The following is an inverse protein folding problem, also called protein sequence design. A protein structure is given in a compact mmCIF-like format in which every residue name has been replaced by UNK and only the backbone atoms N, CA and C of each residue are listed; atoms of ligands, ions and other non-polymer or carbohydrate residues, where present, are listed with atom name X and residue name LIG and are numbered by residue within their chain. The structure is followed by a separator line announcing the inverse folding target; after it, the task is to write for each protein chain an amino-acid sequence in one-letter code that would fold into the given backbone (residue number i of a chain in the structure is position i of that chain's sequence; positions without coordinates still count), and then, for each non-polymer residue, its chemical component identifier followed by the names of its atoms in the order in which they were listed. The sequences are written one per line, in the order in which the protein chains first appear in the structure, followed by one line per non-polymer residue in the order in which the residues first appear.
data_IF_962740205723
#
_entry.id   IF_962740205723
#
_cell.length_a   1.000
_cell.length_b   1.000
_cell.length_c   1.000
_cell.angle_alpha   90.00
_cell.angle_beta   90.00
_cell.angle_gamma   90.00
#
_symmetry.space_group_name_H-M   'P 1'
#
loop_
_entity.id
_entity.type
_entity.pdbx_description
1 polymer ?
#
# COMPACT_ATOMS: atom_id res chain seq x y z
N UNK A 1 7.90 -9.49 -17.09
CA UNK A 1 7.68 -8.36 -17.16
C UNK A 1 8.93 -8.20 -18.02
N UNK A 2 8.66 -7.13 -19.35
CA UNK A 2 10.19 -6.99 -20.26
C UNK A 2 11.05 -5.65 -19.83
N UNK A 3 11.79 -5.51 -20.37
CA UNK A 3 12.67 -4.39 -19.78
C UNK A 3 12.40 -3.25 -20.52
N UNK A 4 11.28 -3.44 -21.10
CA UNK A 4 11.01 -1.88 -21.96
C UNK A 4 9.95 -1.31 -20.99
N UNK A 5 9.46 -2.37 -20.56
CA UNK A 5 8.11 -1.71 -19.17
C UNK A 5 8.89 -1.61 -17.77
N UNK A 6 10.24 -2.25 -17.33
CA UNK A 6 10.82 -1.59 -15.86
C UNK A 6 11.21 -0.46 -16.73
N UNK A 7 12.39 -0.33 -17.73
CA UNK A 7 12.15 1.10 -18.14
C UNK A 7 11.81 2.43 -17.94
N UNK A 8 10.53 2.11 -18.68
CA UNK A 8 9.55 3.06 -18.66
C UNK A 8 9.18 3.27 -16.85
N UNK A 9 8.91 2.14 -15.94
CA UNK A 9 8.55 2.39 -14.97
C UNK A 9 9.85 3.38 -13.77
N UNK A 10 11.26 2.92 -14.48
CA UNK A 10 12.30 3.56 -13.95
C UNK A 10 11.95 5.21 -14.21
N UNK A 11 12.55 5.56 -15.53
CA UNK A 11 11.68 7.14 -15.97
C UNK A 11 10.74 7.98 -15.35
N UNK A 12 9.50 6.83 -14.93
CA UNK A 12 8.35 7.26 -14.19
C UNK A 12 8.86 8.04 -13.12
N UNK A 13 9.65 6.93 -12.12
CA UNK A 13 10.14 7.08 -10.93
C UNK A 13 10.90 8.75 -10.52
N UNK A 14 11.78 8.80 -11.65
CA UNK A 14 12.86 9.53 -11.46
C UNK A 14 12.32 10.73 -12.05
N UNK A 15 11.08 11.30 -12.75
CA UNK A 15 10.55 12.07 -12.98
C UNK A 15 10.20 13.57 -12.19
N UNK A 16 10.50 14.31 -12.94
CA UNK A 16 10.67 15.79 -11.93
C UNK A 16 8.78 16.52 -12.06
N UNK A 17 8.72 15.81 -13.07
CA UNK A 17 7.06 16.92 -13.19
C UNK A 17 6.00 15.96 -12.61
N UNK A 18 5.76 16.34 -11.59
CA UNK A 18 4.75 15.53 -10.94
C UNK A 18 3.49 15.39 -11.47
N UNK A 19 3.18 16.59 -12.24
CA UNK A 19 1.69 16.16 -13.03
C UNK A 19 1.57 14.80 -13.68
N UNK A 20 2.91 14.84 -14.91
CA UNK A 20 3.07 13.74 -15.56
C UNK A 20 3.04 12.09 -14.69
N UNK A 21 3.61 12.37 -13.78
CA UNK A 21 3.38 11.58 -12.68
C UNK A 21 2.03 10.89 -12.46
N UNK A 22 1.32 11.80 -11.75
CA UNK A 22 -0.16 11.77 -11.17
C UNK A 22 -0.71 11.26 -12.62
N UNK A 23 -0.30 11.74 -13.64
CA UNK A 23 -0.88 10.99 -15.15
C UNK A 23 -0.87 9.78 -15.42
N UNK A 24 0.26 9.63 -15.62
CA UNK A 24 0.91 8.02 -15.51
C UNK A 24 0.29 6.97 -15.06
N UNK A 25 0.24 7.47 -13.67
CA UNK A 25 0.27 6.20 -12.27
C UNK A 25 -1.31 6.12 -12.34
N UNK A 26 -2.59 6.90 -12.85
CA UNK A 26 -3.66 7.03 -12.93
C UNK A 26 -4.19 6.37 -14.27
N UNK A 27 -3.14 5.74 -14.88
CA UNK A 27 -3.59 5.20 -16.12
C UNK A 27 -2.92 3.71 -16.45
N UNK A 28 -1.93 3.20 -15.27
CA UNK A 28 -1.10 2.52 -15.38
C UNK A 28 -2.33 0.98 -14.94
N UNK A 29 -2.84 0.32 -16.32
CA UNK A 29 -4.03 -0.56 -16.18
C UNK A 29 -3.33 -2.17 -15.80
N UNK A 30 -2.57 -2.22 -15.13
CA UNK A 30 -1.73 -3.61 -14.99
C UNK A 30 -1.40 -3.75 -13.50
N UNK A 31 -1.82 -4.09 -12.58
CA UNK A 31 -1.88 -4.70 -11.38
C UNK A 31 -0.08 -4.64 -10.79
N UNK A 32 0.23 -5.40 -11.83
CA UNK A 32 1.65 -5.93 -11.04
C UNK A 32 3.13 -4.52 -11.87
N UNK A 33 2.52 -3.70 -12.48
CA UNK A 33 3.48 -2.36 -12.72
C UNK A 33 2.95 -1.66 -11.95
N UNK A 34 1.67 -1.57 -11.59
CA UNK A 34 1.25 -0.47 -10.45
C UNK A 34 1.60 -0.95 -9.23
N UNK A 35 2.48 -1.87 -8.39
CA UNK A 35 2.78 -2.95 -7.41
C UNK A 35 4.08 -2.58 -7.38
N UNK A 36 5.20 -2.68 -8.54
CA UNK A 36 6.48 -2.36 -8.52
C UNK A 36 6.44 -0.87 -8.46
N UNK A 37 5.65 -0.23 -8.78
CA UNK A 37 6.27 1.17 -8.74
C UNK A 37 5.63 1.84 -7.52
N UNK A 38 4.57 0.91 -6.42
CA UNK A 38 4.24 1.38 -5.68
C UNK A 38 5.45 0.94 -4.48
N UNK A 39 6.17 0.11 -4.66
CA UNK A 39 6.91 -0.52 -3.88
C UNK A 39 8.56 -0.11 -4.14
N UNK A 40 8.89 0.78 -4.78
CA UNK A 40 9.79 1.85 -5.67
C UNK A 40 9.70 3.39 -5.24
N UNK A 41 8.45 3.39 -4.96
CA UNK A 41 8.34 4.65 -4.58
C UNK A 41 9.19 5.35 -3.59
N UNK A 42 9.74 6.87 -3.75
CA UNK A 42 10.28 7.66 -2.38
C UNK A 42 9.40 8.58 -1.44
N UNK A 43 8.94 7.43 -0.74
CA UNK A 43 8.00 8.50 0.24
C UNK A 43 8.26 9.59 0.84
N UNK A 44 9.08 10.18 0.99
CA UNK A 44 9.76 11.40 1.38
C UNK A 44 9.14 12.48 0.34
N UNK A 45 8.48 12.19 -0.90
CA UNK A 45 7.75 12.81 -2.01
C UNK A 45 6.34 12.88 -1.56
N UNK A 46 5.86 12.47 -0.36
CA UNK A 46 4.55 12.64 0.09
C UNK A 46 3.40 11.50 -0.27
N UNK A 47 2.29 12.17 -0.17
CA UNK A 47 1.40 10.79 -0.37
C UNK A 47 -0.02 11.47 -1.77
N UNK A 48 0.51 12.28 -2.29
CA UNK A 48 -0.17 12.73 -3.18
C UNK A 48 -0.77 11.48 -4.79
N UNK A 49 1.12 10.38 -4.71
CA UNK A 49 1.27 9.99 -5.91
C UNK A 49 0.75 8.40 -5.17
N UNK A 50 0.53 7.94 -3.90
CA UNK A 50 -0.08 6.63 -2.77
C UNK A 50 -1.32 7.02 -2.74
N UNK A 51 -2.11 8.07 -3.03
CA UNK A 51 -3.71 8.44 -3.05
C UNK A 51 -4.00 8.13 -4.50
N UNK A 52 -3.37 8.18 -5.38
CA UNK A 52 -3.27 8.16 -6.36
C UNK A 52 -3.42 6.81 -7.22
N UNK A 53 -2.85 5.76 -6.48
CA UNK A 53 -2.20 3.93 -6.57
C UNK A 53 -3.40 3.88 -6.02
N UNK A 54 -3.59 3.98 -4.51
CA UNK A 54 -4.91 3.27 -3.76
C UNK A 54 -5.93 3.32 -4.33
N UNK A 55 -6.39 4.38 -5.15
CA UNK A 55 -7.95 4.92 -6.33
C UNK A 55 -7.84 4.14 -7.58
N UNK A 56 -6.35 3.67 -7.79
CA UNK A 56 -6.23 3.03 -9.21
C UNK A 56 -7.21 1.99 -8.76
N UNK A 57 -7.84 1.73 -10.18
CA UNK A 57 -8.81 0.13 -10.32
C UNK A 57 -8.36 -0.96 -10.31
N UNK A 58 -7.11 -1.17 -10.59
CA UNK A 58 -6.05 -1.89 -10.74
C UNK A 58 -5.01 -2.12 -9.44
N UNK A 59 -5.12 -1.11 -8.62
CA UNK A 59 -4.72 -1.58 -7.31
C UNK A 59 -5.06 -2.78 -6.89
N UNK A 60 -4.31 -3.78 -6.32
CA UNK A 60 -4.15 -4.88 -6.24
C UNK A 60 -4.35 -4.91 -4.53
N UNK A 61 -5.13 -6.13 -3.52
CA UNK A 61 -5.20 -6.03 -2.24
C UNK A 61 -3.85 -5.94 -2.00
N UNK A 62 -3.21 -6.95 -1.99
CA UNK A 62 -1.67 -7.30 -2.15
C UNK A 62 -0.50 -5.84 -2.55
N UNK A 63 -0.81 -4.99 -3.60
CA UNK A 63 -0.23 -3.42 -2.98
C UNK A 63 -0.74 -2.74 -1.82
N UNK A 64 -2.11 -3.06 -2.01
CA UNK A 64 -2.70 -1.75 -0.99
C UNK A 64 -2.15 -1.96 0.72
N UNK A 65 -2.00 -3.73 0.96
CA UNK A 65 -1.00 -4.10 2.58
C UNK A 65 -0.04 -3.93 2.50
N UNK A 66 0.71 -4.01 1.37
CA UNK A 66 2.25 -3.33 1.27
C UNK A 66 2.42 -2.15 1.43
N UNK A 67 1.55 -1.25 0.62
CA UNK A 67 1.81 0.20 1.47
C UNK A 67 0.90 0.71 2.85
N UNK A 68 0.37 0.01 3.27
CA UNK A 68 -0.26 -0.25 4.59
C UNK A 68 1.14 -0.14 5.36
N UNK A 69 1.96 -0.95 4.97
CA UNK A 69 3.08 -1.56 6.10
C UNK A 69 4.34 -0.84 5.84
N UNK A 70 4.26 -0.18 4.64
CA UNK A 70 5.64 0.55 4.45
C UNK A 70 5.59 1.74 5.29
N UNK A 71 4.42 2.39 5.35
CA UNK A 71 3.84 4.00 6.02
C UNK A 71 3.65 4.03 7.32
N UNK A 72 3.80 2.08 8.27
CA UNK A 72 4.16 2.57 9.51
C UNK A 72 2.50 1.88 10.20
N UNK A 73 1.80 1.48 8.94
CA UNK A 73 0.22 0.69 9.33
C UNK A 73 0.00 0.18 10.89
N UNK A 74 1.37 -0.61 11.30
CA UNK A 74 1.45 -1.32 12.12
C UNK A 74 1.01 -0.22 13.42
N UNK A 75 1.71 0.85 13.80
CA UNK A 75 1.52 1.68 14.54
C UNK A 75 -0.64 1.89 15.01
N UNK A 76 -1.23 2.21 13.27
CA UNK A 76 -2.53 2.50 13.59
C UNK A 76 -3.17 0.62 14.37
N UNK A 77 -2.65 -0.16 13.92
CA UNK A 77 -3.04 -1.26 14.41
C UNK A 77 -2.98 -1.35 15.97
N UNK A 78 -1.94 -0.96 16.40
CA UNK A 78 -1.37 -1.22 18.15
C UNK A 78 -1.97 0.35 18.46
N UNK A 79 -2.61 1.22 18.33
CA UNK A 79 -3.61 2.19 18.79
C UNK A 79 -4.40 3.00 18.21
N UNK A 80 -5.30 2.26 17.42
CA UNK A 80 -6.45 3.24 16.60
C UNK A 80 -6.75 4.54 17.43
N UNK A 81 -7.05 4.44 18.75
CA UNK A 81 -8.06 5.44 19.22
C UNK A 81 -7.13 6.82 19.41
N UNK A 82 -5.62 6.20 19.53
CA UNK A 82 -4.95 7.63 20.12
C UNK A 82 -4.35 8.06 18.79
N UNK A 83 -4.34 7.43 17.66
CA UNK A 83 -4.07 7.70 16.02
C UNK A 83 -5.08 8.80 15.84
N UNK A 84 -6.22 8.36 16.32
CA UNK A 84 -7.33 8.70 15.10
C UNK A 84 -8.49 9.87 16.41
N UNK A 85 -7.40 10.11 17.51
CA UNK A 85 -7.74 11.31 18.32
C UNK A 85 -6.40 12.46 18.28
N UNK A 86 -5.28 12.40 17.55
CA UNK A 86 -4.43 13.25 17.19
C UNK A 86 -4.68 14.28 16.14
N UNK A 87 -3.85 15.09 16.08
CA UNK A 87 -3.77 15.91 14.92
C UNK A 87 -3.68 15.69 13.58
N UNK A 88 -4.69 15.80 12.65
CA UNK A 88 -4.78 15.83 11.60
C UNK A 88 -3.13 16.27 10.68
N UNK A 89 -2.54 14.74 10.20
CA UNK A 89 -1.38 14.87 8.81
C UNK A 89 -1.67 14.00 7.73
N UNK A 90 -0.73 14.84 6.86
CA UNK A 90 -1.38 13.92 5.57
C UNK A 90 -0.73 12.29 5.78
N UNK A 91 0.16 11.98 6.57
CA UNK A 91 -0.07 10.61 6.82
C UNK A 91 -1.15 9.69 7.60
N UNK A 92 -1.38 10.57 8.05
CA UNK A 92 -2.78 10.49 9.10
C UNK A 92 -3.94 10.27 8.10
N UNK A 93 -4.61 10.74 7.70
CA UNK A 93 -5.29 11.05 6.78
C UNK A 93 -5.19 9.79 5.42
N UNK A 94 -4.23 9.39 4.82
CA UNK A 94 -3.92 8.72 3.79
C UNK A 94 -4.38 7.05 4.58
N UNK A 95 -3.40 6.70 5.90
CA UNK A 95 -3.64 5.76 6.34
C UNK A 95 -4.97 5.43 6.74
N UNK A 96 -5.77 6.23 7.74
CA UNK A 96 -7.10 6.14 7.77
C UNK A 96 -7.63 5.77 6.60
N UNK A 97 -7.40 6.14 5.50
CA UNK A 97 -8.24 5.66 4.36
C UNK A 97 -7.78 5.00 3.45
N UNK A 98 -6.92 4.13 3.60
CA UNK A 98 -5.96 3.00 3.40
C UNK A 98 -6.59 2.13 4.11
N UNK A 99 -6.33 2.06 5.27
CA UNK A 99 -7.29 1.18 6.55
C UNK A 99 -8.74 0.38 5.88
N UNK A 100 -9.36 1.89 5.85
CA UNK A 100 -10.96 1.60 5.67
C UNK A 100 -11.17 1.40 4.09
N UNK A 101 -10.34 1.38 3.18
CA UNK A 101 -10.58 0.59 1.83
C UNK A 101 -10.38 -0.44 1.84
N UNK A 102 -8.92 -0.84 3.01
CA UNK A 102 -8.64 -2.54 2.98
C UNK A 102 -10.05 -3.05 3.48
N UNK A 103 -10.10 -2.50 4.70
CA UNK A 103 -11.53 -3.12 5.53
C UNK A 103 -12.63 -3.20 4.90
N UNK A 104 -13.11 -2.57 4.48
CA UNK A 104 -14.50 -2.49 3.70
C UNK A 104 -14.34 -3.05 2.28
N UNK A 105 -13.04 -4.03 1.85
CA UNK A 105 -12.98 -4.64 0.83
C UNK A 105 -12.87 -3.81 -0.65
N UNK A 106 -12.52 -2.69 -0.73
CA UNK A 106 -12.97 -1.68 -2.09
C UNK A 106 -11.50 -2.03 -3.01
N UNK A 107 -11.09 -3.37 -2.97
CA UNK A 107 -9.58 -3.63 -4.11
C UNK A 107 -10.65 -4.71 -4.74
N UNK A 108 -10.17 -4.52 -6.09
CA UNK A 108 -11.24 -5.43 -7.08
C UNK A 108 -10.20 -6.88 -7.43
N UNK A 109 -8.71 -6.44 -7.30
CA UNK A 109 -8.45 -7.32 -7.58
C UNK A 109 -7.56 -7.99 -6.03
N UNK A 110 -7.32 -9.04 -6.60
CA UNK A 110 -6.15 -10.42 -5.03
C UNK A 110 -5.25 -11.41 -6.07
N UNK A 111 -5.08 -10.60 -7.08
CA UNK A 111 -3.67 -11.08 -8.14
C UNK A 111 -2.60 -11.59 -7.53
N UNK A 112 -2.09 -9.96 -6.14
CA UNK A 112 -0.73 -9.99 -5.40
C UNK A 112 -0.94 -10.72 -4.27
N UNK A 113 0.05 -11.30 -3.73
CA UNK A 113 0.05 -11.70 -2.44
C UNK A 113 0.77 -11.10 -1.56
N UNK A 114 0.73 -10.54 -0.37
CA UNK A 114 1.25 -9.64 0.84
C UNK A 114 1.19 -10.79 2.10
N UNK A 115 2.54 -11.21 2.91
CA UNK A 115 2.46 -11.63 4.04
C UNK A 115 3.08 -10.57 4.83
N UNK A 116 2.32 -10.04 5.96
CA UNK A 116 2.69 -9.05 7.12
C UNK A 116 3.80 -9.76 7.46
N UNK A 117 5.09 -8.82 7.86
CA UNK A 117 6.05 -9.69 8.46
C UNK A 117 6.17 -9.35 9.97
N UNK A 118 4.82 -9.53 10.27
CA UNK A 118 4.65 -9.73 11.99
C UNK A 118 4.86 -10.81 12.93
N UNK A 119 5.23 -10.83 13.82
CA UNK A 119 5.97 -12.25 14.66
C UNK A 119 5.01 -12.85 15.12
N UNK A 120 4.84 -13.74 15.83
CA UNK A 120 3.62 -14.58 16.51
C UNK A 120 3.60 -13.39 17.94
N UNK A 121 4.59 -12.68 18.29
CA UNK A 121 4.34 -12.01 19.63
C UNK A 121 3.06 -11.04 19.30
N UNK A 122 3.99 -10.02 18.43
CA UNK A 122 3.13 -9.10 17.53
C UNK A 122 1.35 -9.27 17.66
N UNK A 123 1.39 -9.90 16.58
CA UNK A 123 0.06 -10.85 16.53
C UNK A 123 -0.95 -11.03 17.62
N UNK A 124 -0.09 -11.48 19.06
CA UNK A 124 -0.75 -11.62 19.85
C UNK A 124 -0.82 -10.45 20.82
N UNK A 125 -0.44 -9.74 20.68
CA UNK A 125 -0.69 -8.85 21.53
C UNK A 125 -1.45 -7.87 20.49
N UNK A 126 -1.69 -7.43 19.38
CA UNK A 126 -2.37 -6.92 18.62
C UNK A 126 -3.76 -7.56 18.82
N UNK A 127 -4.17 -8.88 18.64
CA UNK A 127 -5.42 -9.27 19.16
C UNK A 127 -5.46 -9.21 20.43
N UNK A 128 -4.83 -9.26 21.14
CA UNK A 128 -5.42 -8.63 23.13
C UNK A 128 -5.63 -7.58 22.97
N UNK A 129 -5.31 -6.45 22.68
CA UNK A 129 -5.26 -5.17 22.57
C UNK A 129 -6.75 -4.41 21.33
N UNK A 130 -6.92 -5.28 20.59
CA UNK A 130 -7.76 -5.35 19.85
C UNK A 130 -8.45 -6.97 19.32
N UNK A 131 -9.63 -7.05 19.75
CA UNK A 131 -9.58 -8.07 18.82
C UNK A 131 -10.47 -8.78 17.75
N UNK A 132 -11.01 -7.57 16.98
CA UNK A 132 -12.04 -7.25 16.50
C UNK A 132 -10.77 -6.85 14.75
N UNK A 133 -9.89 -6.92 14.99
CA UNK A 133 -8.60 -6.36 14.09
C UNK A 133 -8.82 -7.24 13.16
N UNK A 134 -9.76 -7.07 12.13
CA UNK A 134 -9.83 -7.65 10.71
C UNK A 134 -8.26 -8.65 10.60
N UNK A 135 -8.61 -10.18 10.12
CA UNK A 135 -7.45 -10.83 9.87
C UNK A 135 -6.74 -10.61 8.68
N UNK A 136 -7.64 -9.61 7.40
CA UNK A 136 -6.78 -9.15 6.30
C UNK A 136 -5.35 -8.53 6.50
N UNK A 137 -5.39 -7.67 7.89
CA UNK A 137 -4.33 -6.78 8.25
C UNK A 137 -3.02 -8.32 8.88
N UNK A 138 -3.36 -9.28 9.22
CA UNK A 138 -2.76 -10.12 10.09
C UNK A 138 -1.91 -11.25 9.27
N UNK A 139 -2.85 -12.02 8.43
CA UNK A 139 -2.55 -13.01 7.71
C UNK A 139 -1.96 -12.46 5.81
N UNK A 140 -1.69 -13.73 5.31
CA UNK A 140 -1.27 -13.62 4.07
C UNK A 140 -2.17 -13.17 3.56
N UNK A 141 -2.16 -12.62 2.43
CA UNK A 141 -3.00 -12.55 1.42
C UNK A 141 -3.45 -13.44 -0.24
N UNK A 142 -4.33 -13.57 -0.38
CA UNK A 142 -4.37 -14.43 -1.35
C UNK A 142 -4.03 -13.76 -2.30
N UNK A 143 -3.22 -14.49 -3.48
CA UNK A 143 -2.77 -13.95 -4.78
C UNK A 143 -1.11 -14.66 -5.19
N UNK A 144 -0.67 -14.30 -6.17
CA UNK A 144 1.14 -14.47 -6.44
C UNK A 144 2.24 -13.49 -5.27
N UNK A 145 3.00 -14.28 -4.91
CA UNK A 145 4.18 -13.36 -4.81
C UNK A 145 4.98 -12.98 -5.67
N UNK A 146 5.26 -11.70 -5.54
CA UNK A 146 5.51 -10.68 -7.18
C UNK A 146 7.30 -10.35 -6.63
N UNK A 147 8.19 -10.88 -7.10
CA UNK A 147 9.43 -10.16 -6.92
C UNK A 147 9.58 -8.56 -7.46
N UNK A 148 9.89 -8.01 -6.43
CA UNK A 148 10.22 -6.36 -6.68
C UNK A 148 11.46 -6.29 -7.36
N UNK A 149 11.49 -6.08 -8.59
CA UNK A 149 12.70 -5.22 -9.11
C UNK A 149 13.61 -4.19 -8.47
N UNK A 150 14.69 -3.65 -7.84
CA UNK A 150 15.45 -2.38 -7.67
C UNK A 150 15.57 -1.43 -9.45
N UNK A 151 14.86 -0.41 -9.04
CA UNK A 151 14.38 0.22 -10.11
C UNK A 151 15.93 1.78 -10.11
#
# INVERSE_FOLDING_TARGET
MNNKELEKLKELLYCEDSEEIKKEVKHINNSILLHIFAANYNWDNGFEIPNIIINNEHCDLGTALMMFYSVDGYRLLENQTNVFSSQMTDWKEFISNLYHKIKNNKFKKQEISFTPQLSKVQIYKLKKNNPNIPDVFLNKSPGKEIEIPVL
#
